data_IF_797356795339
#
_entry.id   IF_797356795339
#
_cell.length_a   1.000
_cell.length_b   1.000
_cell.length_c   1.000
_cell.angle_alpha   90.00
_cell.angle_beta   90.00
_cell.angle_gamma   90.00
#
_symmetry.space_group_name_H-M   'P 1'
#
loop_
_entity.id
_entity.type
_entity.pdbx_description
1 polymer ?
#
# COMPACT_ATOMS: atom_id res chain seq x y z
N UNK A 1 17.69 -9.90 -5.47
CA UNK A 1 16.43 -10.31 -4.88
C UNK A 1 16.44 -10.43 -3.88
N UNK A 2 15.16 -10.57 -2.67
CA UNK A 2 14.89 -10.49 -1.36
C UNK A 2 15.32 -11.76 -0.92
N UNK A 3 15.87 -12.25 -0.05
CA UNK A 3 16.99 -13.18 0.75
C UNK A 3 15.67 -13.74 1.40
N UNK A 4 15.73 -15.33 1.92
CA UNK A 4 15.02 -15.86 2.23
C UNK A 4 14.92 -15.36 3.71
N UNK A 5 15.69 -14.97 4.40
CA UNK A 5 15.17 -14.35 5.92
C UNK A 5 14.18 -13.03 5.60
N UNK A 6 14.63 -12.49 4.53
CA UNK A 6 13.90 -10.92 4.22
C UNK A 6 12.68 -11.41 3.95
N UNK A 7 12.13 -12.57 3.70
CA UNK A 7 10.91 -12.93 2.86
C UNK A 7 10.09 -13.69 4.10
N UNK A 8 10.90 -14.43 5.05
CA UNK A 8 10.27 -14.91 6.14
C UNK A 8 9.47 -13.87 7.05
N UNK A 9 10.55 -12.41 7.01
CA UNK A 9 10.32 -11.01 8.02
C UNK A 9 8.66 -10.74 7.59
N UNK A 10 8.97 -10.80 6.08
CA UNK A 10 7.32 -9.87 5.63
C UNK A 10 6.26 -10.80 5.79
N UNK A 11 6.48 -12.22 5.56
CA UNK A 11 5.19 -12.76 5.99
C UNK A 11 4.81 -12.79 6.79
N UNK A 12 5.58 -12.66 7.92
CA UNK A 12 5.30 -13.04 9.74
C UNK A 12 4.64 -11.62 9.62
N UNK A 13 5.26 -10.50 9.22
CA UNK A 13 4.03 -9.09 8.94
C UNK A 13 3.22 -9.11 8.42
N UNK A 14 2.48 -9.96 7.83
CA UNK A 14 0.90 -9.92 6.59
C UNK A 14 -0.08 -9.58 7.61
N UNK A 15 -0.23 -10.73 8.43
CA UNK A 15 -1.33 -10.87 9.59
C UNK A 15 -1.52 -9.70 10.29
N UNK A 16 -0.28 -8.82 10.95
CA UNK A 16 -0.50 -7.42 11.34
C UNK A 16 -0.71 -6.37 10.05
N UNK A 17 -0.11 -6.95 9.45
CA UNK A 17 -0.70 -5.72 8.44
C UNK A 17 -1.82 -5.86 7.78
N UNK A 18 -3.11 -6.92 7.52
CA UNK A 18 -4.19 -7.16 7.47
C UNK A 18 -5.15 -6.52 8.93
N UNK A 19 -4.80 -6.45 9.41
CA UNK A 19 -4.96 -6.26 10.52
C UNK A 19 -5.25 -4.53 10.80
N UNK A 20 -4.01 -4.45 10.82
CA UNK A 20 -3.59 -2.58 10.57
C UNK A 20 -3.97 -2.06 9.74
N UNK A 21 -3.90 -2.04 8.12
CA UNK A 21 -4.28 -1.74 7.01
C UNK A 21 -4.39 0.12 7.00
N UNK A 22 -5.50 0.11 7.55
CA UNK A 22 -6.56 1.11 7.47
C UNK A 22 -6.16 2.17 8.34
N UNK A 23 -5.23 1.84 9.31
CA UNK A 23 -4.67 2.47 10.49
C UNK A 23 -2.99 2.89 9.96
N UNK A 24 -2.11 2.20 9.47
CA UNK A 24 -1.20 2.31 8.06
C UNK A 24 -1.30 3.71 7.52
N UNK A 25 -2.79 3.69 6.15
CA UNK A 25 -2.69 4.22 6.06
C UNK A 25 -3.26 5.83 5.94
N UNK A 26 -4.08 5.72 7.00
CA UNK A 26 -4.51 6.93 7.76
C UNK A 26 -3.51 8.24 8.10
N UNK A 27 -2.29 7.18 8.64
CA UNK A 27 -1.02 7.70 9.39
C UNK A 27 -0.16 8.13 8.09
N UNK A 28 -0.20 7.26 6.69
CA UNK A 28 0.72 7.65 6.02
C UNK A 28 0.45 8.55 5.20
N UNK A 29 -0.34 8.97 4.41
CA UNK A 29 -0.81 9.76 3.81
C UNK A 29 -0.80 11.20 4.12
N UNK A 30 -1.12 11.45 5.27
CA UNK A 30 -1.16 12.57 5.97
C UNK A 30 0.27 13.03 6.46
N UNK A 31 1.20 12.08 6.90
CA UNK A 31 2.71 12.20 6.71
C UNK A 31 3.57 12.73 5.78
N UNK A 32 2.95 11.91 4.42
CA UNK A 32 3.46 12.31 3.31
C UNK A 32 3.07 13.20 2.76
N UNK A 33 1.84 14.04 2.21
CA UNK A 33 1.66 15.21 1.84
C UNK A 33 2.10 16.41 2.89
N UNK A 34 2.71 16.14 4.04
CA UNK A 34 3.24 16.72 4.91
C UNK A 34 4.82 17.59 4.63
N UNK A 35 5.41 15.92 4.56
CA UNK A 35 7.01 16.38 3.99
C UNK A 35 6.86 16.32 2.67
N UNK A 36 6.08 15.81 1.83
CA UNK A 36 5.68 16.43 -0.15
C UNK A 36 4.85 16.86 -0.34
N UNK A 37 4.26 18.32 -0.05
CA UNK A 37 3.28 19.00 -0.82
C UNK A 37 3.39 18.76 -1.99
N UNK A 38 4.18 19.05 -2.85
CA UNK A 38 4.46 18.76 -4.28
C UNK A 38 3.54 17.53 -5.02
N UNK A 39 3.05 16.71 -4.20
CA UNK A 39 2.60 14.99 -4.16
C UNK A 39 1.11 15.61 -4.72
N UNK A 40 0.37 16.94 -3.59
CA UNK A 40 -1.06 16.87 -3.87
C UNK A 40 -1.50 17.60 -5.44
N UNK A 41 -0.47 18.13 -6.12
CA UNK A 41 -0.55 18.06 -7.43
C UNK A 41 -0.88 17.27 -8.04
N UNK A 42 -0.48 15.66 -7.57
CA UNK A 42 -0.43 14.54 -8.58
C UNK A 42 -1.47 13.54 -8.31
N UNK A 43 -1.76 13.33 -6.73
CA UNK A 43 -2.84 12.61 -6.35
C UNK A 43 -4.61 13.60 -6.37
N UNK A 44 -5.54 12.82 -6.47
CA UNK A 44 -6.84 13.24 -7.08
C UNK A 44 -6.92 13.46 -5.47
N UNK A 45 -7.75 14.99 -5.29
CA UNK A 45 -7.56 15.10 -3.65
C UNK A 45 -9.25 14.58 -3.87
N UNK A 46 -9.83 15.21 -4.73
CA UNK A 46 -11.65 14.66 -4.47
C UNK A 46 -11.83 13.11 -4.15
N UNK A 47 -10.96 12.07 -4.24
CA UNK A 47 -10.89 10.98 -3.80
C UNK A 47 -10.47 10.68 -2.45
N UNK A 48 -9.69 11.20 -2.73
CA UNK A 48 -8.96 11.66 -0.84
C UNK A 48 -10.07 12.33 0.45
N UNK A 49 -10.68 13.21 -0.34
CA UNK A 49 -11.18 13.75 0.95
C UNK A 49 -12.78 12.72 0.92
N UNK A 50 -13.30 12.09 0.00
CA UNK A 50 -14.57 11.11 -0.05
C UNK A 50 -13.80 9.49 0.97
N UNK A 51 -11.97 9.64 0.85
CA UNK A 51 -11.62 8.24 2.05
C UNK A 51 -11.38 6.98 0.86
N UNK A 52 -11.78 6.78 -0.02
CA UNK A 52 -11.54 5.55 -1.50
C UNK A 52 -10.31 5.51 -1.22
N UNK A 53 -9.62 6.39 -1.35
CA UNK A 53 -8.50 5.95 -2.06
C UNK A 53 -7.48 5.54 -1.33
N UNK A 54 -7.24 5.94 0.37
CA UNK A 54 -6.73 5.35 1.61
C UNK A 54 -6.50 3.79 0.74
N UNK A 55 -7.09 3.00 0.38
CA UNK A 55 -7.60 1.58 0.69
C UNK A 55 -6.67 0.85 -0.58
N UNK A 56 -6.52 1.79 -1.85
CA UNK A 56 -5.65 0.75 -2.97
C UNK A 56 -4.33 0.63 -2.45
N UNK A 57 -3.63 1.48 -2.24
CA UNK A 57 -2.21 1.58 -1.57
C UNK A 57 -1.61 0.13 -0.30
N UNK A 58 -3.17 0.44 0.46
CA UNK A 58 -2.83 -0.73 1.65
C UNK A 58 -3.34 -2.27 0.68
N UNK A 59 -3.96 -2.12 -0.47
CA UNK A 59 -4.23 -3.47 -1.06
C UNK A 59 -2.69 -3.86 -1.51
N UNK A 60 -2.52 -2.98 -2.58
CA UNK A 60 -1.38 -3.03 -3.20
C UNK A 60 0.16 -3.98 -2.39
N UNK A 61 0.23 -2.97 -1.14
CA UNK A 61 1.17 -3.97 0.09
C UNK A 61 0.84 -4.87 0.62
N UNK A 62 -0.41 -5.15 0.56
CA UNK A 62 -1.12 -6.49 1.36
C UNK A 62 -0.69 -7.67 0.48
N UNK A 63 -1.18 -6.90 -0.92
CA UNK A 63 -1.08 -8.14 -2.61
C UNK A 63 0.35 -8.45 -2.69
N UNK A 64 1.41 -7.54 -2.38
CA UNK A 64 2.92 -7.89 -2.48
C UNK A 64 3.16 -8.80 -1.44
N UNK A 65 2.71 -8.55 -0.09
CA UNK A 65 3.29 -9.10 1.16
C UNK A 65 2.60 -10.38 1.19
N UNK A 66 1.69 -10.85 0.90
CA UNK A 66 0.97 -12.28 0.82
C UNK A 66 1.67 -13.12 -0.26
N UNK A 67 2.13 -12.46 -1.49
CA UNK A 67 2.69 -12.66 -2.48
C UNK A 67 3.96 -13.03 -2.89
N UNK A 68 4.47 -12.39 -1.99
CA UNK A 68 6.40 -12.04 -2.15
C UNK A 68 7.35 -13.48 -2.92
N UNK A 69 6.65 -14.28 -2.76
CA UNK A 69 7.58 -15.61 -3.39
C UNK A 69 7.63 -15.22 -4.89
N UNK A 70 5.93 -14.84 -5.11
CA UNK A 70 5.97 -15.09 -6.32
C UNK A 70 4.93 -13.33 -7.09
N UNK A 71 5.48 -12.47 -7.01
CA UNK A 71 5.25 -11.16 -7.14
C UNK A 71 4.45 -10.95 -8.91
N UNK A 72 4.84 -12.13 -9.38
CA UNK A 72 3.98 -11.70 -11.20
C UNK A 72 2.41 -11.93 -11.08
N UNK A 73 2.35 -13.16 -10.24
CA UNK A 73 0.61 -12.93 -9.37
C UNK A 73 0.06 -11.58 -9.49
N UNK A 74 0.55 -10.75 -8.52
CA UNK A 74 0.07 -9.01 -8.45
C UNK A 74 -0.34 -8.08 -9.39
N UNK A 75 0.10 -8.83 -10.52
CA UNK A 75 -0.11 -7.69 -12.41
C UNK A 75 -1.51 -7.27 -12.38
N UNK A 76 -2.64 -7.71 -12.02
CA UNK A 76 -3.88 -7.24 -12.57
C UNK A 76 -4.44 -6.21 -11.21
N UNK A 77 -3.76 -5.82 -10.01
CA UNK A 77 -3.67 -5.12 -8.99
C UNK A 77 -2.93 -3.55 -9.28
N UNK A 78 -2.00 -3.13 -9.78
CA UNK A 78 -1.59 -2.30 -10.53
C UNK A 78 -2.54 -1.44 -11.31
N UNK A 79 -3.70 -2.30 -12.21
CA UNK A 79 -4.38 -1.32 -12.93
C UNK A 79 -5.66 -1.05 -12.21
N UNK A 80 -6.32 -0.90 -10.97
CA UNK A 80 -7.01 -1.01 -10.20
C UNK A 80 -6.80 0.19 -9.23
N UNK A 81 -5.75 0.11 -8.97
CA UNK A 81 -5.38 1.63 -8.04
C UNK A 81 -4.97 2.98 -8.48
N UNK A 82 -5.06 3.18 -9.50
CA UNK A 82 -5.08 4.51 -9.69
C UNK A 82 -5.72 5.39 -11.31
N UNK A 83 -6.77 5.01 -11.04
CA UNK A 83 -7.90 5.74 -11.90
C UNK A 83 -8.98 6.07 -10.91
#
# INVERSE_FOLDING_TARGET
>A
MLTEQEKDIIKQTVPLLKEKGTEITSIFYPKMFKAHPELLNMFNQTNQKRGMQSSALAQAVMAAAVNIDNLSVIKPVYYASCI
#
